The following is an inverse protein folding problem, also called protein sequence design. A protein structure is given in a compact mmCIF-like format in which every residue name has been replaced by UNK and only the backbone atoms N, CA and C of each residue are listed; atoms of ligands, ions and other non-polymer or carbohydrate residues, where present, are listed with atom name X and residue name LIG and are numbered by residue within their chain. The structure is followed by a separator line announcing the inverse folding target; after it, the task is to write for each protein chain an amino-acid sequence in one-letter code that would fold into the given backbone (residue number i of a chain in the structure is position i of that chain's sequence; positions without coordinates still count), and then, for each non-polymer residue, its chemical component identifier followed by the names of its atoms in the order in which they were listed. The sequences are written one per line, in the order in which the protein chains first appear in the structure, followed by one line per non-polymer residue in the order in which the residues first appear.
data_IF_235948718325
#
_entry.id   IF_235948718325
#
_cell.length_a   1.000
_cell.length_b   1.000
_cell.length_c   1.000
_cell.angle_alpha   90.00
_cell.angle_beta   90.00
_cell.angle_gamma   90.00
#
_symmetry.space_group_name_H-M   'P 1'
#
loop_
_entity.id
_entity.type
_entity.pdbx_description
1 polymer ?
#
# COMPACT_ATOMS: atom_id res chain seq x y z
N UNK A 1 -13.24 7.24 -14.55
CA UNK A 1 -12.48 7.49 -13.19
C UNK A 1 -11.10 7.30 -14.00
N UNK A 2 -9.64 8.00 -13.68
CA UNK A 2 -8.58 7.77 -13.88
C UNK A 2 -7.92 6.38 -13.47
N UNK A 3 -7.02 5.54 -14.64
CA UNK A 3 -6.35 4.21 -14.21
C UNK A 3 -6.30 3.97 -13.20
N UNK A 4 -5.49 4.89 -12.52
CA UNK A 4 -4.62 4.61 -11.20
C UNK A 4 -5.98 4.30 -10.32
N UNK A 5 -6.48 5.62 -10.22
CA UNK A 5 -7.70 4.97 -9.02
C UNK A 5 -8.28 3.49 -9.07
N UNK A 6 -9.08 3.06 -10.14
CA UNK A 6 -9.51 1.81 -10.24
C UNK A 6 -8.49 0.66 -10.07
N UNK A 7 -6.92 0.78 -10.35
CA UNK A 7 -5.82 0.29 -9.84
C UNK A 7 -5.86 -0.01 -8.07
N UNK A 8 -5.68 1.19 -7.40
CA UNK A 8 -5.78 1.40 -6.38
C UNK A 8 -6.95 0.35 -5.76
N UNK A 9 -8.02 0.68 -6.01
CA UNK A 9 -9.39 -0.21 -5.57
C UNK A 9 -9.24 -1.89 -5.64
N UNK A 10 -8.93 -2.05 -6.85
CA UNK A 10 -9.09 -3.37 -7.38
C UNK A 10 -7.93 -4.13 -6.45
N UNK A 11 -6.47 -3.55 -6.32
CA UNK A 11 -5.97 -4.11 -5.53
C UNK A 11 -5.49 -3.93 -4.11
N UNK A 12 -6.65 -3.07 -3.73
CA UNK A 12 -7.65 -3.03 -2.18
C UNK A 12 -8.12 -4.03 -2.21
N UNK A 13 -9.43 -4.80 -3.11
CA UNK A 13 -9.89 -5.90 -3.20
C UNK A 13 -9.03 -7.44 -3.01
N UNK A 14 -8.10 -7.31 -3.50
CA UNK A 14 -6.93 -8.38 -3.77
C UNK A 14 -6.37 -8.58 -2.38
N UNK A 15 -5.92 -7.52 -2.06
CA UNK A 15 -5.24 -7.35 -1.27
C UNK A 15 -5.76 -8.27 0.55
N UNK A 16 -7.41 -7.42 0.28
CA UNK A 16 -8.74 -8.36 1.33
C UNK A 16 -8.67 -9.62 1.00
N UNK A 17 -8.97 -9.90 0.19
CA UNK A 17 -9.15 -11.41 -0.27
C UNK A 17 -7.96 -12.19 0.35
N UNK A 18 -6.81 -11.90 0.04
CA UNK A 18 -5.42 -12.82 -0.03
C UNK A 18 -5.48 -12.82 1.69
N UNK A 19 -5.29 -11.59 2.20
CA UNK A 19 -5.68 -11.22 3.73
C UNK A 19 -6.65 -12.06 4.86
N UNK A 20 -8.02 -12.38 4.30
CA UNK A 20 -8.41 -13.14 4.53
C UNK A 20 -8.71 -14.44 4.60
N UNK A 21 -8.12 -14.89 3.93
CA UNK A 21 -7.36 -16.43 3.33
C UNK A 21 -6.52 -16.65 4.42
N UNK A 22 -5.28 -15.84 4.04
CA UNK A 22 -4.15 -16.15 5.23
C UNK A 22 -4.52 -16.08 6.57
N UNK A 23 -6.05 -14.90 6.94
CA UNK A 23 -6.34 -15.15 8.35
C UNK A 23 -7.07 -16.74 8.60
N UNK A 24 -7.96 -16.73 7.96
CA UNK A 24 -8.35 -18.38 7.98
C UNK A 24 -7.17 -19.70 8.26
N UNK A 25 -6.25 -19.26 7.36
CA UNK A 25 -4.91 -20.34 7.33
C UNK A 25 -4.26 -20.14 8.64
N UNK A 26 -3.99 -19.11 9.08
CA UNK A 26 -3.81 -18.41 10.51
C UNK A 26 -4.60 -19.63 11.76
N UNK A 27 -5.94 -20.08 11.32
CA UNK A 27 -6.58 -20.55 12.64
C UNK A 27 -6.58 -21.74 12.46
N UNK A 28 -6.55 -22.66 11.17
CA UNK A 28 -6.35 -23.73 10.83
C UNK A 28 -4.96 -24.71 11.27
N UNK A 29 -3.98 -23.74 10.56
CA UNK A 29 -2.81 -24.68 11.19
C UNK A 29 -1.48 -23.37 11.79
N UNK A 30 -1.50 -23.58 13.11
CA UNK A 30 -0.80 -22.33 14.28
C UNK A 30 0.67 -22.01 13.74
N UNK A 31 0.96 -22.89 12.64
CA UNK A 31 1.99 -22.48 12.23
C UNK A 31 2.41 -21.17 11.08
N UNK A 32 1.40 -21.07 10.17
CA UNK A 32 0.89 -20.01 10.16
C UNK A 32 1.15 -18.44 10.66
N UNK A 33 1.04 -18.34 12.07
CA UNK A 33 0.65 -17.70 13.02
C UNK A 33 2.01 -16.83 13.12
N UNK A 34 3.00 -17.13 12.91
CA UNK A 34 4.79 -16.54 12.37
C UNK A 34 4.53 -15.56 11.28
N UNK A 35 3.36 -15.89 10.71
CA UNK A 35 3.31 -14.74 9.53
C UNK A 35 2.16 -13.49 9.30
N UNK A 36 1.58 -13.52 10.73
CA UNK A 36 0.91 -12.33 11.75
C UNK A 36 1.40 -10.84 11.26
N UNK A 37 2.88 -10.63 10.80
CA UNK A 37 2.91 -9.97 10.87
C UNK A 37 2.84 -9.47 9.12
N UNK A 38 2.43 -10.33 7.85
CA UNK A 38 2.39 -10.04 6.81
C UNK A 38 0.86 -9.82 6.70
N UNK A 39 -0.07 -10.43 7.09
CA UNK A 39 -1.04 -10.48 7.19
C UNK A 39 -1.99 -9.03 8.03
N UNK A 40 -0.88 -8.36 8.73
CA UNK A 40 -1.72 -7.13 9.57
C UNK A 40 -1.42 -6.26 8.53
N UNK A 41 -0.09 -6.20 7.27
CA UNK A 41 0.38 -5.19 6.84
C UNK A 41 -0.47 -5.52 5.36
N UNK A 42 -0.73 -6.94 4.79
CA UNK A 42 -1.60 -6.96 3.95
C UNK A 42 -3.83 -6.07 4.08
N UNK A 43 -3.45 -6.70 5.07
CA UNK A 43 -4.82 -5.46 5.80
C UNK A 43 -5.01 -4.07 6.07
N UNK A 44 -3.57 -3.31 6.31
CA UNK A 44 -3.35 -2.26 6.94
C UNK A 44 -3.34 -1.51 5.59
N UNK A 45 -2.13 -1.63 4.90
CA UNK A 45 -1.12 -1.09 3.86
C UNK A 45 -2.10 -1.25 2.22
N UNK A 46 -1.96 -3.05 2.32
CA UNK A 46 -2.99 -3.84 1.49
C UNK A 46 -4.19 -3.02 0.97
N UNK A 47 -4.84 -3.75 1.74
CA UNK A 47 -6.54 -3.37 1.88
C UNK A 47 -7.05 -1.41 2.37
N UNK A 48 -6.73 -1.14 3.66
CA UNK A 48 -7.36 0.55 3.89
C UNK A 48 -6.80 0.93 3.50
N UNK A 49 -5.25 1.43 3.44
CA UNK A 49 -4.58 2.53 2.72
C UNK A 49 -4.84 2.54 1.18
N UNK A 50 -4.61 1.30 0.47
CA UNK A 50 -4.83 1.43 -1.15
C UNK A 50 -6.45 2.13 -1.32
N UNK A 51 -7.30 1.01 -0.81
CA UNK A 51 -9.10 1.95 -0.44
C UNK A 51 -8.80 3.58 -0.54
N UNK A 52 -8.02 3.92 0.58
CA UNK A 52 -7.75 5.54 1.18
C UNK A 52 -7.23 6.00 -0.27
N UNK A 53 -6.37 5.34 -0.87
CA UNK A 53 -5.74 6.44 -1.97
C UNK A 53 -6.42 6.19 -3.13
N UNK A 54 -7.09 5.11 -3.66
CA UNK A 54 -7.86 5.55 -4.86
C UNK A 54 -8.81 5.91 -4.35
N UNK A 55 -10.12 5.88 -3.38
CA UNK A 55 -11.01 6.65 -3.12
C UNK A 55 -10.64 8.03 -3.01
N UNK A 56 -9.80 8.92 -2.03
CA UNK A 56 -9.05 9.81 -1.88
C UNK A 56 -8.74 10.98 -2.85
N UNK A 57 -8.08 9.98 -3.48
CA UNK A 57 -7.30 10.29 -4.88
C UNK A 57 -8.92 11.03 -6.01
N UNK A 58 -9.70 10.16 -6.43
CA UNK A 58 -10.67 10.34 -7.05
C UNK A 58 -11.69 11.10 -5.87
N UNK A 59 -12.19 11.36 -4.78
CA UNK A 59 -13.30 12.22 -4.25
C UNK A 59 -12.69 13.36 -3.69
N UNK A 60 -11.51 13.62 -3.14
CA UNK A 60 -11.06 14.41 -2.54
C UNK A 60 -10.78 15.89 -3.74
N UNK A 61 -9.95 15.83 -4.24
CA UNK A 61 -10.09 17.25 -5.37
C UNK A 61 -11.31 17.48 -6.18
N UNK A 62 -12.22 16.52 -5.70
CA UNK A 62 -13.37 17.06 -6.67
C UNK A 62 -14.55 17.57 -5.54
N UNK A 63 -14.50 17.47 -4.29
CA UNK A 63 -15.07 18.38 -3.63
C UNK A 63 -14.59 19.40 -2.96
N UNK A 64 -13.06 19.32 -3.35
CA UNK A 64 -12.64 20.90 -3.71
C UNK A 64 -13.15 21.65 -4.59
N UNK A 65 -13.26 21.06 -5.96
CA UNK A 65 -13.51 21.70 -7.18
C UNK A 65 -12.15 21.94 -8.07
N UNK A 66 -11.50 20.90 -7.31
CA UNK A 66 -10.01 20.61 -8.47
C UNK A 66 -9.37 19.39 -8.89
N UNK A 67 -8.69 20.11 -10.02
CA UNK A 67 -7.90 19.00 -10.52
C UNK A 67 -6.68 18.28 -9.62
N UNK A 68 -6.50 16.98 -9.76
CA UNK A 68 -5.16 16.15 -8.35
C UNK A 68 -4.45 16.92 -9.33
N UNK A 69 -3.12 17.50 -8.43
CA UNK A 69 -1.95 18.53 -8.74
C UNK A 69 -1.13 17.66 -10.01
N UNK A 70 -0.81 15.89 -9.63
CA UNK A 70 -0.32 15.00 -10.42
C UNK A 70 -0.92 14.08 -10.28
N UNK A 71 -1.29 13.41 -12.07
CA UNK A 71 -1.87 12.11 -11.60
C UNK A 71 -0.38 10.87 -11.77
N UNK A 72 0.42 11.58 -12.92
CA UNK A 72 2.08 10.33 -12.82
C UNK A 72 2.20 9.86 -11.04
N UNK A 73 2.31 11.34 -10.37
CA UNK A 73 2.67 11.30 -9.14
C UNK A 73 1.99 10.20 -8.30
N UNK A 74 0.66 9.95 -8.64
CA UNK A 74 -0.16 8.97 -8.35
C UNK A 74 0.02 7.35 -8.48
N UNK A 75 0.54 7.01 -9.84
CA UNK A 75 0.37 6.48 -10.60
C UNK A 75 2.08 5.76 -10.10
N UNK A 76 3.06 6.74 -10.14
CA UNK A 76 4.46 6.16 -9.03
C UNK A 76 3.95 5.37 -8.66
N UNK A 77 3.13 6.33 -7.33
CA UNK A 77 3.30 5.99 -5.69
C UNK A 77 2.21 4.51 -5.81
N UNK A 78 1.27 4.27 -6.96
CA UNK A 78 0.54 2.66 -7.15
C UNK A 78 1.67 1.86 -7.17
N UNK A 79 2.89 1.94 -8.12
CA UNK A 79 3.38 0.87 -8.14
C UNK A 79 4.33 0.44 -6.67
N UNK A 80 5.16 2.39 -6.34
CA UNK A 80 6.01 2.13 -5.32
C UNK A 80 5.03 1.05 -3.62
N UNK A 81 4.12 1.49 -3.85
CA UNK A 81 2.99 1.07 -2.81
C UNK A 81 2.51 -0.77 -3.17
N UNK A 82 2.35 -1.06 -4.10
CA UNK A 82 2.51 -2.83 -4.62
C UNK A 82 3.79 -3.50 -4.02
N UNK A 83 4.79 -2.94 -4.66
CA UNK A 83 6.67 -3.26 -5.07
C UNK A 83 7.06 -3.27 -3.20
N UNK A 84 6.98 -2.25 -2.81
CA UNK A 84 7.48 -2.22 -1.02
C UNK A 84 6.18 -3.33 -0.78
N UNK A 85 4.93 -3.20 -0.85
CA UNK A 85 4.28 -4.42 -0.04
C UNK A 85 4.70 -5.57 -0.38
N UNK A 86 4.63 -6.30 -1.48
CA UNK A 86 5.04 -7.54 -2.25
C UNK A 86 6.39 -7.66 -1.88
N UNK A 87 7.31 -6.70 -1.75
CA UNK A 87 8.69 -6.68 -1.56
C UNK A 87 8.75 -7.35 0.38
N UNK A 88 7.90 -6.71 0.58
CA UNK A 88 8.34 -6.92 2.48
C UNK A 88 7.56 -8.43 3.14
N UNK A 89 7.05 -8.76 2.62
CA UNK A 89 5.92 -9.72 2.47
C UNK A 89 6.67 -10.68 2.21
N UNK A 90 7.09 -11.13 0.49
CA UNK A 90 7.99 -11.47 0.26
C UNK A 90 9.42 -11.74 1.66
N UNK A 91 9.63 -10.76 1.47
CA UNK A 91 11.50 -10.31 2.31
C UNK A 91 11.14 -11.20 4.12
N UNK A 92 10.14 -11.24 4.48
CA UNK A 92 9.40 -11.03 5.67
C UNK A 92 9.37 -12.50 5.96
N UNK A 93 8.59 -13.56 5.06
CA UNK A 93 8.54 -14.78 5.24
C UNK A 93 9.58 -15.29 5.24
N UNK A 94 10.60 -15.05 3.55
CA UNK A 94 11.74 -15.99 3.83
C UNK A 94 12.29 -15.71 4.98
N UNK A 95 12.88 -14.34 5.27
CA UNK A 95 13.67 -14.31 6.80
C UNK A 95 12.76 -15.03 7.80
N UNK A 96 11.56 -15.45 7.83
CA UNK A 96 10.89 -16.42 8.83
C UNK A 96 11.53 -18.37 9.02
N UNK A 97 11.96 -18.26 7.68
CA UNK A 97 11.81 -20.15 7.36
C UNK A 97 13.26 -20.28 6.93
N UNK A 98 13.71 -19.63 6.37
CA UNK A 98 15.35 -19.70 5.95
C UNK A 98 16.21 -18.73 7.52
N UNK A 99 17.43 -19.36 7.71
CA UNK A 99 18.21 -19.04 8.24
C UNK A 99 19.51 -18.25 8.31
N UNK A 100 19.30 -17.87 6.47
CA UNK A 100 20.50 -16.73 6.81
C UNK A 100 19.29 -15.00 6.71
N UNK A 101 19.44 -14.94 7.53
CA UNK A 101 18.19 -13.65 8.01
C UNK A 101 18.82 -12.59 8.01
N UNK A 102 19.95 -12.58 7.45
CA UNK A 102 20.40 -11.30 7.44
C UNK A 102 20.35 -10.17 5.88
N UNK A 103 20.25 -11.18 5.05
CA UNK A 103 19.60 -10.63 3.67
C UNK A 103 18.31 -10.46 3.47
N UNK A 104 17.64 -11.07 3.73
CA UNK A 104 16.18 -10.75 4.26
C UNK A 104 15.47 -9.73 5.23
N UNK A 105 15.76 -9.82 6.34
CA UNK A 105 16.08 -8.63 7.34
C UNK A 105 15.56 -7.25 6.30
N UNK A 106 17.17 -7.15 6.16
CA UNK A 106 17.50 -6.08 4.70
C UNK A 106 16.67 -5.95 3.92
N UNK A 107 16.14 -6.90 3.05
CA UNK A 107 15.20 -6.38 2.22
C UNK A 107 13.80 -6.10 2.73
N UNK A 108 13.46 -6.63 3.74
CA UNK A 108 12.64 -6.21 4.37
C UNK A 108 12.43 -4.42 5.14
N UNK A 109 13.67 -4.03 5.64
CA UNK A 109 13.94 -2.73 5.41
C UNK A 109 13.53 -1.81 4.69
N UNK A 110 14.18 -2.10 3.46
CA UNK A 110 14.24 -1.76 1.96
C UNK A 110 12.84 -1.39 1.52
N UNK A 111 11.93 -2.48 1.42
CA UNK A 111 10.40 -2.50 0.95
C UNK A 111 9.84 -1.87 2.15
N UNK A 112 10.08 -2.11 3.42
CA UNK A 112 9.66 -0.54 4.84
C UNK A 112 9.88 0.80 4.40
N UNK A 113 10.91 1.18 3.05
CA UNK A 113 11.56 2.63 3.15
C UNK A 113 10.64 2.83 2.04
N UNK A 114 10.42 1.97 0.88
CA UNK A 114 9.63 2.35 -0.53
C UNK A 114 8.24 2.96 0.16
N UNK A 115 7.69 1.66 0.59
CA UNK A 115 6.19 1.98 1.64
C UNK A 115 6.59 3.73 2.43
N UNK A 116 7.23 3.98 3.27
CA UNK A 116 7.21 5.45 3.54
C UNK A 116 7.56 6.27 2.55
N UNK A 117 8.31 6.36 1.84
CA UNK A 117 8.16 6.60 0.53
C UNK A 117 6.52 7.07 -0.65
N UNK A 118 6.24 6.05 -0.99
CA UNK A 118 5.32 6.06 -1.45
C UNK A 118 4.05 6.28 -0.46
N UNK A 119 3.68 6.39 0.71
CA UNK A 119 3.08 7.13 1.51
C UNK A 119 3.02 8.86 2.23
N UNK A 120 4.30 9.47 1.57
CA UNK A 120 4.54 10.69 1.33
C UNK A 120 4.41 11.53 0.20
N UNK A 121 4.79 10.27 -0.97
CA UNK A 121 4.22 10.88 -2.34
C UNK A 121 2.54 10.73 -2.04
N UNK A 122 1.90 9.73 -1.59
CA UNK A 122 0.30 10.17 -1.37
C UNK A 122 -0.14 11.75 -0.32
N UNK A 123 0.51 11.77 0.68
CA UNK A 123 0.51 13.48 0.75
C UNK A 123 0.75 14.62 0.41
N UNK A 124 2.00 14.57 -0.22
CA UNK A 124 2.55 15.41 -0.97
C UNK A 124 1.78 16.05 -1.76
N UNK A 125 1.25 14.58 -2.67
CA UNK A 125 0.28 15.13 -3.71
C UNK A 125 -1.12 15.50 -3.74
N UNK A 126 -1.46 15.10 -2.55
CA UNK A 126 -3.17 15.14 -1.85
C UNK A 126 -3.12 16.81 -1.39
N UNK A 127 -2.42 17.18 -0.05
CA UNK A 127 -2.13 18.49 0.35
C UNK A 127 -1.93 19.56 -0.76
N UNK A 128 -0.87 19.34 -1.55
CA UNK A 128 -0.71 20.17 -2.61
C UNK A 128 -1.85 20.64 -3.44
N UNK A 129 -2.79 19.46 -3.71
CA UNK A 129 -4.00 19.50 -4.33
C UNK A 129 -4.72 20.11 -3.24
N UNK A 130 -4.89 19.70 -2.28
CA UNK A 130 -6.39 20.62 -1.41
C UNK A 130 -6.07 22.27 -1.14
N UNK A 131 -4.36 22.73 -0.52
CA UNK A 131 -4.73 23.56 -0.24
C UNK A 131 -3.43 24.48 -1.11
N UNK A 132 -3.85 24.55 -2.52
CA UNK A 132 -3.32 25.57 -4.20
C UNK A 132 -3.81 26.73 -3.47
N UNK A 133 -3.72 27.88 -3.58
CA UNK A 133 -4.12 29.06 -3.54
C UNK A 133 -5.15 29.25 -4.77
N UNK A 134 -6.34 29.59 -4.65
CA UNK A 134 -7.77 29.79 -5.69
C UNK A 134 -6.66 30.90 -6.58
N UNK A 135 -6.53 30.87 -7.87
CA UNK A 135 -6.02 31.57 -8.70
C UNK A 135 -7.34 32.94 -8.70
N UNK A 136 -7.32 34.17 -8.18
CA UNK A 136 -8.04 35.22 -8.35
C UNK A 136 -7.96 35.96 -9.70
#
# INVERSE_FOLDING_TARGET
MDRFVTNFIVMSLVYLAVASVLGILMIVNPDFLTLRFVHSHFMLLGWVSMMIYGVGYHILPRFSGRLLKSKAMAEVQFWLANIGLIGLAISYTLGTYYSDAGIYRTLTVLSGLIEVFSIFLFFYNMLATLLAKEKG
#
